data_IF_060738030450
#
_entry.id   IF_060738030450
#
_cell.length_a   1.000
_cell.length_b   1.000
_cell.length_c   1.000
_cell.angle_alpha   90.00
_cell.angle_beta   90.00
_cell.angle_gamma   90.00
#
_symmetry.space_group_name_H-M   'P 1'
#
loop_
_entity.id
_entity.type
_entity.pdbx_description
1 polymer ?
#
# COMPACT_ATOMS: atom_id res chain seq x y z
N UNK A 1 13.89 -36.67 4.60
CA UNK A 1 14.40 -36.13 3.73
C UNK A 1 14.26 -34.94 3.72
N UNK A 2 15.58 -33.71 4.36
CA UNK A 2 15.04 -32.56 4.57
C UNK A 2 15.60 -31.79 2.90
N UNK A 3 14.19 -30.94 2.69
CA UNK A 3 14.72 -30.78 1.09
C UNK A 3 14.91 -29.38 1.41
N UNK A 4 15.93 -28.79 0.99
CA UNK A 4 16.46 -27.80 0.82
C UNK A 4 15.99 -26.76 1.75
N UNK A 5 17.16 -25.84 2.19
CA UNK A 5 17.26 -24.94 2.86
C UNK A 5 16.30 -23.52 2.26
N UNK A 6 14.90 -23.50 2.89
CA UNK A 6 14.09 -22.64 2.68
C UNK A 6 14.44 -21.18 3.27
N UNK A 7 14.72 -20.70 2.41
CA UNK A 7 15.21 -18.90 2.59
C UNK A 7 13.89 -17.85 2.82
N UNK A 8 13.88 -17.53 4.33
CA UNK A 8 12.34 -16.71 4.51
C UNK A 8 12.89 -15.66 4.49
N UNK A 9 11.81 -14.78 3.79
CA UNK A 9 11.42 -13.24 3.23
C UNK A 9 11.35 -12.83 4.89
N UNK A 10 11.26 -11.39 4.80
CA UNK A 10 10.86 -10.49 6.07
C UNK A 10 9.77 -9.74 5.50
N UNK A 11 9.00 -10.16 4.65
CA UNK A 11 7.85 -9.59 4.06
C UNK A 11 6.68 -11.07 4.09
N UNK A 12 5.38 -10.64 4.61
CA UNK A 12 4.42 -11.76 4.67
C UNK A 12 4.18 -12.63 3.29
N UNK A 13 3.90 -13.73 3.25
CA UNK A 13 3.30 -14.72 2.42
C UNK A 13 1.93 -14.00 2.06
N UNK A 14 2.11 -13.86 0.16
CA UNK A 14 0.59 -13.34 -0.37
C UNK A 14 -0.14 -13.95 -0.41
N UNK A 15 -1.16 -14.12 0.79
CA UNK A 15 -2.34 -15.08 0.66
C UNK A 15 -4.14 -14.15 0.49
N UNK A 16 -4.84 -14.77 0.45
CA UNK A 16 -5.90 -13.61 0.26
C UNK A 16 -5.97 -12.81 2.08
N UNK A 17 -5.68 -13.28 2.88
CA UNK A 17 -5.65 -12.55 4.27
C UNK A 17 -5.08 -11.49 4.38
N UNK A 18 -3.37 -11.53 3.42
CA UNK A 18 -2.82 -10.69 3.23
C UNK A 18 -3.07 -9.32 2.49
N UNK A 19 -4.17 -9.56 1.44
CA UNK A 19 -4.70 -8.70 0.44
C UNK A 19 -6.07 -7.82 1.39
N UNK A 20 -6.77 -8.62 2.19
CA UNK A 20 -7.68 -8.52 2.80
C UNK A 20 -7.27 -7.15 3.98
N UNK A 21 -6.41 -7.46 4.45
CA UNK A 21 -5.10 -6.47 5.40
C UNK A 21 -4.75 -5.51 4.89
N UNK A 22 -4.35 -5.78 4.04
CA UNK A 22 -3.79 -4.72 3.27
C UNK A 22 -4.99 -3.64 2.31
N UNK A 23 -6.07 -3.97 2.05
CA UNK A 23 -7.19 -3.20 2.07
C UNK A 23 -7.51 -2.45 2.95
N UNK A 24 -7.79 -2.68 3.57
CA UNK A 24 -8.30 -1.98 5.31
C UNK A 24 -6.86 -1.31 5.93
N UNK A 25 -5.80 -1.66 5.76
CA UNK A 25 -4.80 -0.76 5.93
C UNK A 25 -4.73 0.62 4.86
N UNK A 26 -4.62 0.25 3.88
CA UNK A 26 -4.79 1.53 2.64
C UNK A 26 -6.18 2.83 3.28
N UNK A 27 -7.20 1.92 3.45
CA UNK A 27 -8.12 2.61 3.99
C UNK A 27 -8.27 3.09 5.29
N UNK A 28 -7.39 2.78 6.12
CA UNK A 28 -6.90 3.60 7.42
C UNK A 28 -5.91 4.71 7.39
N UNK A 29 -4.94 4.18 6.31
CA UNK A 29 -4.24 5.24 5.93
C UNK A 29 -4.58 6.54 5.68
N UNK A 30 -6.17 6.57 4.74
CA UNK A 30 -6.47 7.79 4.63
C UNK A 30 -7.31 8.61 5.37
N UNK A 31 -8.43 7.51 6.29
CA UNK A 31 -9.13 8.09 7.23
C UNK A 31 -7.70 8.77 8.59
N UNK A 32 -7.03 7.88 8.58
CA UNK A 32 -5.80 8.31 9.56
C UNK A 32 -4.94 9.52 9.14
N UNK A 33 -4.54 9.68 8.21
CA UNK A 33 -4.45 10.83 7.21
C UNK A 33 -4.70 12.35 7.51
N UNK A 34 -6.19 11.76 7.29
CA UNK A 34 -7.06 12.99 7.72
C UNK A 34 -7.80 13.31 9.05
N UNK A 35 -7.85 12.44 9.58
CA UNK A 35 -7.65 12.66 11.27
C UNK A 35 -6.70 13.67 11.37
N UNK A 36 -5.65 13.17 11.47
CA UNK A 36 -4.68 14.37 11.80
C UNK A 36 -4.67 15.81 10.90
N UNK A 37 -4.45 15.62 10.08
CA UNK A 37 -4.24 16.89 8.61
C UNK A 37 -5.56 17.54 8.73
N UNK A 38 -7.14 17.74 8.59
CA UNK A 38 -8.04 17.82 8.70
C UNK A 38 -8.99 17.53 10.13
N UNK A 39 -8.84 16.40 10.69
CA UNK A 39 -9.90 16.61 11.86
C UNK A 39 -9.03 17.33 12.93
N UNK A 40 -7.87 17.24 13.58
CA UNK A 40 -7.32 18.18 14.16
C UNK A 40 -6.83 19.67 13.73
N UNK A 41 -7.01 20.14 12.62
CA UNK A 41 -6.54 21.30 12.01
C UNK A 41 -5.07 21.00 12.26
N UNK A 42 -4.07 20.18 12.02
CA UNK A 42 -2.97 20.19 11.95
C UNK A 42 -2.10 20.67 11.03
N UNK A 43 -2.78 20.34 9.36
CA UNK A 43 -2.57 20.26 8.16
C UNK A 43 -1.48 19.45 7.54
N UNK A 44 -1.07 19.36 6.18
CA UNK A 44 -1.04 18.28 5.18
C UNK A 44 0.59 17.91 5.52
N UNK A 45 1.67 18.92 5.82
CA UNK A 45 2.75 19.08 6.21
C UNK A 45 2.89 18.89 7.32
N UNK A 46 2.40 19.39 8.16
CA UNK A 46 2.80 18.38 9.75
C UNK A 46 2.35 17.15 10.04
N UNK A 47 1.29 16.69 9.83
CA UNK A 47 0.80 15.28 9.28
C UNK A 47 1.98 14.51 8.33
N UNK A 48 2.17 15.39 7.70
CA UNK A 48 3.64 14.02 6.92
C UNK A 48 4.69 14.42 7.77
N UNK A 49 5.25 15.27 8.60
CA UNK A 49 6.27 15.02 8.53
C UNK A 49 6.13 14.32 10.25
N UNK A 50 5.15 14.27 10.46
CA UNK A 50 5.08 13.25 11.94
C UNK A 50 4.72 11.54 11.49
N UNK A 51 3.67 11.76 10.18
CA UNK A 51 3.36 10.22 9.84
C UNK A 51 5.08 9.67 9.14
N UNK A 52 5.80 10.53 8.11
CA UNK A 52 6.82 10.38 7.72
C UNK A 52 8.12 10.02 8.50
N UNK A 53 8.58 10.74 9.54
CA UNK A 53 9.21 10.08 10.75
C UNK A 53 9.07 9.00 11.57
N UNK A 54 7.48 8.55 11.91
CA UNK A 54 6.80 6.97 11.98
C UNK A 54 7.20 6.24 11.44
N UNK A 55 7.19 6.42 10.42
CA UNK A 55 7.70 5.46 8.95
C UNK A 55 8.98 5.25 8.94
N UNK A 56 9.86 6.12 8.78
CA UNK A 56 11.09 5.78 8.51
C UNK A 56 11.86 5.35 10.10
N UNK A 57 11.36 5.49 10.77
CA UNK A 57 11.92 4.66 12.43
C UNK A 57 11.36 3.16 11.93
N UNK A 58 10.05 2.76 11.75
CA UNK A 58 9.56 1.58 11.19
C UNK A 58 10.09 0.76 10.11
N UNK A 59 10.18 1.58 9.47
CA UNK A 59 11.35 0.66 8.52
C UNK A 59 12.44 0.58 8.23
N UNK A 60 13.21 1.11 9.25
CA UNK A 60 14.82 1.46 9.77
C UNK A 60 14.75 0.09 11.18
N UNK A 61 14.02 0.05 11.67
CA UNK A 61 13.78 -1.49 12.52
C UNK A 61 12.93 -2.55 11.77
N UNK A 62 12.48 -2.06 10.81
CA UNK A 62 12.06 -3.71 10.10
C UNK A 62 13.40 -3.92 8.93
N UNK A 63 14.25 -2.93 8.76
CA UNK A 63 15.77 -3.44 8.28
C UNK A 63 16.64 -4.14 9.36
N UNK A 64 16.58 -3.68 10.13
CA UNK A 64 17.40 -4.43 11.42
C UNK A 64 17.63 -5.31 11.57
N UNK A 65 15.71 -6.22 11.44
CA UNK A 65 15.47 -7.23 11.95
C UNK A 65 15.36 -8.35 11.33
N UNK A 66 16.10 -9.30 12.12
CA UNK A 66 16.42 -10.40 10.62
C UNK A 66 15.57 -11.50 10.19
N UNK A 67 14.35 -11.64 10.91
CA UNK A 67 13.28 -12.41 10.81
C UNK A 67 11.89 -11.39 10.61
N UNK A 68 10.84 -12.25 10.27
CA UNK A 68 9.52 -11.70 9.95
C UNK A 68 8.82 -10.95 11.15
N UNK A 69 8.49 -9.99 11.33
CA UNK A 69 7.38 -9.86 12.40
C UNK A 69 6.35 -9.05 11.77
N UNK A 70 5.02 -9.97 12.01
CA UNK A 70 3.91 -9.78 11.42
C UNK A 70 3.33 -8.34 11.64
N UNK A 71 3.58 -7.90 13.50
CA UNK A 71 2.88 -6.79 13.71
C UNK A 71 3.82 -5.29 13.20
N UNK A 72 5.01 -5.52 13.46
CA UNK A 72 6.12 -4.52 12.70
C UNK A 72 5.84 -4.56 11.43
N UNK A 73 5.65 -5.36 10.19
CA UNK A 73 5.58 -5.40 9.36
C UNK A 73 3.87 -4.29 8.76
N UNK A 74 3.03 -4.88 9.67
CA UNK A 74 1.53 -3.85 9.50
C UNK A 74 2.08 -2.30 9.68
N UNK A 75 2.55 -2.57 11.02
CA UNK A 75 2.55 -1.48 11.43
C UNK A 75 3.61 -0.39 10.55
N UNK A 76 4.33 -0.56 10.01
CA UNK A 76 5.07 0.07 8.56
C UNK A 76 4.15 0.10 7.56
N UNK A 77 3.25 -0.60 7.04
CA UNK A 77 2.45 -0.75 6.42
C UNK A 77 1.60 0.94 6.14
N UNK A 78 1.24 0.86 7.64
CA UNK A 78 -0.37 1.71 8.17
C UNK A 78 0.43 2.65 8.55
N UNK A 79 1.70 3.25 8.57
CA UNK A 79 2.81 4.72 9.04
C UNK A 79 2.69 4.95 6.95
N UNK A 80 3.20 3.96 6.62
CA UNK A 80 3.28 4.01 5.06
C UNK A 80 2.23 4.84 4.41
N UNK A 81 1.05 4.33 4.62
CA UNK A 81 -0.23 4.57 4.13
C UNK A 81 -0.60 6.01 4.53
N UNK A 82 -0.47 6.35 5.80
CA UNK A 82 -0.60 7.47 6.63
C UNK A 82 0.08 8.69 6.14
N UNK A 83 1.32 8.22 5.93
CA UNK A 83 2.55 9.29 5.37
C UNK A 83 2.06 9.86 3.77
N UNK A 84 1.96 8.51 3.31
CA UNK A 84 1.67 8.51 1.74
C UNK A 84 0.15 9.63 1.57
N UNK A 85 -1.32 9.33 2.13
CA UNK A 85 -1.72 10.10 2.04
C UNK A 85 -1.68 12.47 2.51
N UNK A 86 -0.86 11.87 3.78
CA UNK A 86 -0.54 13.29 4.27
C UNK A 86 0.39 14.11 3.05
N UNK A 87 1.41 13.41 2.43
CA UNK A 87 1.84 13.77 1.52
C UNK A 87 1.42 13.65 0.08
N UNK A 88 0.57 12.78 -0.55
CA UNK A 88 -0.19 13.01 -1.54
C UNK A 88 -1.12 14.66 -1.66
N UNK A 89 -1.69 14.83 -0.52
CA UNK A 89 -2.51 16.37 -0.08
C UNK A 89 -1.52 17.15 -0.42
N UNK A 90 -0.91 16.85 0.48
CA UNK A 90 0.65 18.30 0.43
C UNK A 90 0.48 18.32 -0.61
N UNK A 91 1.18 17.76 -1.51
CA UNK A 91 1.50 17.87 -2.85
C UNK A 91 0.27 18.52 -3.94
N UNK A 92 -0.34 17.58 -4.25
CA UNK A 92 -1.39 17.95 -5.30
C UNK A 92 -2.32 19.03 -4.64
N UNK A 93 -2.65 19.79 -3.57
CA UNK A 93 -3.70 20.69 -3.20
C UNK A 93 -2.78 21.72 -2.29
N UNK A 94 -1.61 21.44 -1.71
CA UNK A 94 -0.96 22.65 -0.95
C UNK A 94 0.13 23.27 -1.81
N UNK A 95 0.89 22.69 -2.72
CA UNK A 95 1.96 22.36 -3.28
C UNK A 95 1.16 23.33 -4.94
N UNK A 96 0.08 22.89 -4.99
CA UNK A 96 -0.73 23.25 -6.31
C UNK A 96 -0.25 22.74 -7.76
N UNK A 97 0.13 21.34 -7.35
CA UNK A 97 0.78 20.53 -8.34
C UNK A 97 -0.83 20.15 -9.25
N UNK A 98 -1.83 19.70 -8.59
CA UNK A 98 -2.80 19.18 -8.76
C UNK A 98 -2.96 17.59 -8.59
N UNK A 99 -4.29 17.04 -8.78
CA UNK A 99 -4.17 15.24 -8.89
C UNK A 99 -3.67 14.73 -9.69
N UNK A 100 -3.90 15.28 -11.60
CA UNK A 100 -3.49 14.91 -12.72
C UNK A 100 -1.63 14.69 -12.66
N UNK A 101 -1.26 16.36 -12.16
CA UNK A 101 0.39 16.33 -12.56
C UNK A 101 1.10 15.22 -11.44
N UNK A 102 0.27 15.79 -9.68
CA UNK A 102 0.63 14.69 -8.92
C UNK A 102 0.80 13.35 -8.83
N UNK A 103 -0.33 12.76 -9.32
CA UNK A 103 -0.42 11.43 -10.13
C UNK A 103 0.15 10.85 -11.43
N UNK A 104 0.86 11.52 -12.33
CA UNK A 104 1.61 11.51 -13.35
C UNK A 104 2.96 11.28 -12.89
N UNK A 105 3.75 12.83 -11.81
CA UNK A 105 5.02 12.32 -11.42
C UNK A 105 5.00 11.44 -10.62
N UNK A 106 3.99 10.89 -9.51
CA UNK A 106 4.39 9.94 -8.37
C UNK A 106 4.18 8.31 -9.23
N UNK A 107 3.17 8.24 -10.51
CA UNK A 107 3.78 7.16 -11.16
C UNK A 107 4.99 7.01 -12.03
N UNK A 108 5.85 7.97 -12.48
CA UNK A 108 6.98 8.15 -12.99
C UNK A 108 7.60 7.51 -11.31
N UNK A 109 7.78 8.04 -10.83
CA UNK A 109 8.01 7.66 -9.43
C UNK A 109 8.66 6.20 -9.27
N UNK A 110 7.25 5.45 -9.08
CA UNK A 110 7.48 4.19 -8.92
C UNK A 110 7.55 3.42 -10.01
N UNK A 111 7.64 3.64 -11.32
CA UNK A 111 8.48 2.86 -12.57
C UNK A 111 9.77 3.16 -12.11
N UNK A 112 10.61 4.42 -11.89
CA UNK A 112 11.93 4.87 -11.64
C UNK A 112 12.35 3.50 -10.60
N UNK A 113 11.29 3.52 -9.54
CA UNK A 113 11.76 2.92 -8.16
C UNK A 113 12.14 1.65 -8.60
N UNK A 114 11.07 0.87 -9.08
CA UNK A 114 11.12 -0.37 -9.62
C UNK A 114 12.11 -0.37 -10.80
N UNK A 115 12.44 0.15 -11.90
CA UNK A 115 13.61 0.16 -12.59
C UNK A 115 14.79 0.30 -11.98
N UNK A 116 15.25 1.12 -11.04
CA UNK A 116 16.42 1.25 -10.05
C UNK A 116 16.46 -0.02 -9.36
N UNK A 117 15.37 -0.25 -9.01
CA UNK A 117 15.52 -1.52 -8.11
C UNK A 117 15.64 -2.83 -8.80
N UNK A 118 15.55 -3.12 -9.85
CA UNK A 118 15.36 -3.92 -11.20
C UNK A 118 16.78 -4.24 -11.43
N UNK A 119 17.65 -3.13 -11.97
CA UNK A 119 18.67 -2.75 -12.24
C UNK A 119 19.62 -3.05 -11.34
N UNK A 120 19.76 -2.69 -9.73
CA UNK A 120 20.76 -2.64 -8.56
C UNK A 120 20.58 -4.20 -8.25
N UNK A 121 20.05 -5.00 -8.17
CA UNK A 121 19.36 -6.43 -7.75
C UNK A 121 19.29 -7.48 -8.39
N UNK A 122 18.71 -7.28 -9.78
CA UNK A 122 18.37 -8.02 -10.67
C UNK A 122 16.68 -8.85 -10.69
N UNK A 123 16.36 -8.49 -9.63
CA UNK A 123 14.71 -8.79 -9.26
C UNK A 123 13.96 -7.97 -8.49
N UNK A 124 12.62 -7.74 -9.47
CA UNK A 124 11.72 -6.83 -8.13
C UNK A 124 10.80 -8.07 -7.20
N UNK A 125 11.34 -9.14 -7.40
CA UNK A 125 10.23 -9.98 -6.67
C UNK A 125 10.19 -9.95 -5.58
N UNK A 126 9.27 -9.63 -4.20
CA UNK A 126 8.69 -9.38 -2.61
C UNK A 126 9.57 -10.45 -2.34
N UNK A 127 9.59 -11.55 -2.56
CA UNK A 127 10.22 -13.08 -1.59
C UNK A 127 11.64 -12.91 -1.92
N UNK A 128 11.72 -12.03 -2.26
CA UNK A 128 13.41 -11.60 -2.38
C UNK A 128 14.14 -10.39 -1.83
N UNK A 129 12.84 -10.02 -1.08
CA UNK A 129 13.26 -8.94 -0.03
C UNK A 129 13.52 -9.30 1.35
N UNK A 130 15.13 -9.30 1.52
CA UNK A 130 15.88 -9.69 2.84
C UNK A 130 16.94 -8.68 3.33
N UNK A 131 17.61 -8.55 2.01
CA UNK A 131 19.04 -7.47 2.68
C UNK A 131 18.58 -5.98 2.41
N UNK A 132 19.24 -5.41 3.37
CA UNK A 132 18.90 -3.78 3.80
C UNK A 132 18.81 -3.06 2.46
N UNK A 133 19.35 -3.39 1.49
CA UNK A 133 19.37 -2.48 0.20
C UNK A 133 18.36 -3.11 -0.59
N UNK A 134 18.14 -3.94 -0.63
CA UNK A 134 16.65 -4.56 -1.19
C UNK A 134 15.09 -4.06 -0.60
N UNK A 135 15.23 -4.22 1.11
CA UNK A 135 14.21 -3.63 2.12
C UNK A 135 14.10 -2.17 1.68
N UNK A 136 15.14 -0.81 1.56
CA UNK A 136 14.78 0.40 1.25
C UNK A 136 14.65 0.19 -0.45
N UNK A 137 14.60 -0.19 -1.25
CA UNK A 137 13.97 -0.01 -2.90
C UNK A 137 12.56 -0.24 -2.43
N UNK A 138 12.42 -1.69 -1.43
CA UNK A 138 10.71 -2.31 -1.13
C UNK A 138 9.91 -1.08 -0.60
N UNK A 139 11.02 -0.18 0.56
CA UNK A 139 10.13 0.48 1.14
C UNK A 139 9.91 1.51 0.48
N UNK A 140 11.25 2.45 -0.10
CA UNK A 140 11.24 3.48 -1.18
C UNK A 140 9.48 3.55 -2.22
N UNK A 141 9.61 1.86 -2.97
CA UNK A 141 8.88 2.11 -3.90
C UNK A 141 6.99 1.67 -3.46
N UNK A 142 7.19 1.67 -2.08
CA UNK A 142 5.43 1.63 -1.09
C UNK A 142 5.23 2.88 -0.62
N UNK A 143 6.08 3.52 -0.01
CA UNK A 143 5.92 5.12 -0.45
C UNK A 143 5.62 5.55 -1.63
N UNK A 144 6.29 5.84 -2.97
CA UNK A 144 5.41 6.32 -3.86
C UNK A 144 4.47 5.59 -3.92
N UNK A 145 4.25 4.83 -4.05
CA UNK A 145 2.98 3.64 -4.42
C UNK A 145 1.64 4.10 -3.58
N UNK A 146 2.11 4.34 -2.15
CA UNK A 146 1.10 4.91 -1.40
C UNK A 146 0.20 6.14 -1.41
N UNK A 147 1.51 7.00 -1.84
CA UNK A 147 1.28 8.62 -2.19
C UNK A 147 0.45 8.41 -3.52
N UNK A 148 1.20 8.04 -4.32
CA UNK A 148 0.27 7.59 -6.04
C UNK A 148 -0.84 7.27 -5.95
N UNK A 149 -1.38 6.52 -4.89
CA UNK A 149 -2.68 5.99 -4.86
C UNK A 149 -3.87 6.67 -4.05
N UNK A 150 -3.43 7.43 -3.20
CA UNK A 150 -4.08 8.99 -2.42
C UNK A 150 -4.50 10.02 -3.82
N UNK A 151 -3.43 10.23 -4.06
CA UNK A 151 -3.57 11.47 -5.07
C UNK A 151 -4.45 10.63 -6.77
N UNK A 152 -4.24 9.49 -6.92
CA UNK A 152 -5.00 8.92 -8.00
C UNK A 152 -6.54 8.56 -7.94
N UNK A 153 -7.20 8.08 -6.53
CA UNK A 153 -7.93 7.72 -6.05
C UNK A 153 -8.74 9.30 -6.18
N UNK A 154 -8.30 10.41 -5.14
CA UNK A 154 -8.70 11.95 -5.50
C UNK A 154 -9.09 12.17 -6.30
N UNK A 155 -8.00 11.85 -7.60
CA UNK A 155 -8.44 12.17 -8.79
C UNK A 155 -9.73 11.92 -9.77
N UNK A 156 -9.67 10.53 -9.20
CA UNK A 156 -10.77 9.43 -10.05
C UNK A 156 -11.97 9.67 -9.48
N UNK A 157 -12.02 10.56 -8.29
CA UNK A 157 -13.23 10.80 -7.31
C UNK A 157 -13.76 12.31 -8.02
N UNK A 158 -12.81 13.49 -8.04
CA UNK A 158 -13.26 14.17 -7.93
C UNK A 158 -12.81 14.87 -9.34
N UNK A 159 -11.78 15.39 -9.75
CA UNK A 159 -11.26 15.44 -11.31
C UNK A 159 -12.13 14.88 -12.62
N UNK A 160 -11.85 13.50 -12.05
CA UNK A 160 -12.52 12.41 -13.32
C UNK A 160 -14.07 11.94 -13.20
N UNK A 161 -14.53 12.79 -11.88
CA UNK A 161 -15.81 13.15 -11.89
C UNK A 161 -16.80 11.62 -11.73
N UNK A 162 -15.94 10.32 -11.33
CA UNK A 162 -16.56 9.35 -10.86
C UNK A 162 -17.28 9.35 -9.32
N UNK A 163 -16.90 10.53 -8.76
CA UNK A 163 -16.96 10.70 -6.94
C UNK A 163 -16.69 9.42 -6.21
N UNK A 164 -16.61 9.21 -4.80
CA UNK A 164 -16.17 8.12 -4.02
C UNK A 164 -16.34 6.77 -4.21
N UNK A 165 -17.82 6.39 -4.84
CA UNK A 165 -18.31 5.44 -4.89
C UNK A 165 -18.46 4.79 -6.39
N UNK A 166 -18.02 5.71 -7.39
CA UNK A 166 -17.78 5.32 -8.45
C UNK A 166 -15.90 5.15 -8.69
N UNK A 167 -15.47 5.80 -8.37
CA UNK A 167 -13.76 5.43 -7.96
C UNK A 167 -13.68 4.03 -7.11
N UNK A 168 -14.54 3.72 -6.30
CA UNK A 168 -14.21 2.33 -5.41
C UNK A 168 -14.47 1.09 -6.36
N UNK A 169 -15.64 2.16 -7.16
CA UNK A 169 -15.88 0.65 -8.30
C UNK A 169 -15.24 0.08 -9.37
N UNK A 170 -14.65 1.33 -9.98
CA UNK A 170 -13.15 1.43 -10.35
C UNK A 170 -12.28 0.63 -10.43
N UNK A 171 -11.88 1.09 -8.83
CA UNK A 171 -10.52 0.31 -8.63
C UNK A 171 -10.91 -0.84 -8.21
N UNK A 172 -12.02 -1.62 -7.45
CA UNK A 172 -12.35 -2.81 -6.81
C UNK A 172 -12.41 -3.68 -8.68
N UNK A 173 -13.14 -3.26 -9.48
CA UNK A 173 -13.14 -3.99 -10.39
C UNK A 173 -12.00 -4.43 -11.46
N UNK A 174 -10.80 -3.18 -11.36
CA UNK A 174 -9.43 -3.49 -11.99
C UNK A 174 -8.86 -4.64 -11.00
N UNK A 175 -8.90 -4.57 -9.59
CA UNK A 175 -8.51 -5.32 -9.00
C UNK A 175 -8.89 -7.26 -9.24
N UNK A 176 -10.29 -7.04 -9.24
CA UNK A 176 -10.76 -8.09 -9.89
C UNK A 176 -10.35 -8.79 -11.16
N UNK A 177 -10.30 -7.88 -12.01
CA UNK A 177 -9.66 -8.01 -13.71
C UNK A 177 -8.01 -8.79 -12.98
N UNK A 178 -7.41 -7.83 -12.51
CA UNK A 178 -6.15 -8.51 -12.05
C UNK A 178 -6.16 -10.12 -11.18
N UNK A 179 -7.01 -10.07 -10.45
CA UNK A 179 -7.14 -11.37 -9.70
C UNK A 179 -7.45 -13.11 -10.84
N UNK A 180 -8.04 -12.03 -11.74
CA UNK A 180 -8.64 -13.09 -13.13
C UNK A 180 -7.29 -13.21 -13.72
N UNK A 181 -6.58 -12.49 -14.29
CA UNK A 181 -5.56 -12.54 -14.64
C UNK A 181 -4.28 -13.82 -13.71
N UNK A 182 -4.61 -13.16 -12.78
CA UNK A 182 -3.52 -14.15 -11.54
C UNK A 182 -3.92 -15.75 -12.03
N UNK A 183 -5.11 -15.72 -11.90
CA UNK A 183 -5.95 -17.44 -11.91
C UNK A 183 -5.74 -17.75 -13.34
N UNK A 184 -5.99 -16.87 -14.61
CA UNK A 184 -6.37 -17.81 -15.74
C UNK A 184 -5.69 -17.32 -16.99
N UNK A 185 -4.30 -16.77 -16.93
CA UNK A 185 -3.45 -16.31 -17.71
C UNK A 185 -2.19 -16.44 -17.74
N UNK A 186 -1.25 -16.54 -18.23
CA UNK A 186 0.37 -16.94 -18.17
C UNK A 186 1.29 -15.49 -18.28
N UNK A 187 0.33 -14.17 -17.59
CA UNK A 187 1.22 -12.65 -17.20
C UNK A 187 1.99 -13.00 -16.18
N UNK A 188 2.77 -12.58 -16.06
CA UNK A 188 4.11 -12.10 -14.93
C UNK A 188 3.55 -12.03 -13.24
N UNK A 189 3.71 -13.33 -12.59
CA UNK A 189 2.98 -12.83 -11.90
C UNK A 189 3.89 -11.61 -10.30
N UNK A 190 5.11 -11.26 -10.89
CA UNK A 190 5.59 -9.70 -10.31
C UNK A 190 4.94 -8.98 -10.74
N UNK A 191 4.23 -8.91 -11.97
CA UNK A 191 3.84 -7.68 -12.43
C UNK A 191 2.48 -7.79 -12.53
N UNK A 192 1.84 -8.58 -11.99
CA UNK A 192 0.43 -8.50 -11.54
C UNK A 192 0.50 -8.64 -9.90
N UNK A 193 1.25 -8.89 -9.01
CA UNK A 193 1.19 -8.63 -7.69
C UNK A 193 1.88 -6.75 -7.80
N UNK A 194 2.75 -5.88 -8.50
CA UNK A 194 2.82 -4.97 -7.85
C UNK A 194 1.46 -3.82 -8.54
N UNK A 195 0.89 -4.32 -9.72
CA UNK A 195 -0.27 -3.86 -10.37
C UNK A 195 -1.70 -3.91 -9.49
N UNK A 196 -1.50 -5.16 -8.85
CA UNK A 196 -2.84 -5.24 -8.00
C UNK A 196 -1.69 -4.64 -6.28
N UNK A 197 -0.88 -4.41 -5.77
CA UNK A 197 -0.14 -3.63 -4.33
C UNK A 197 -0.75 -2.31 -4.76
N UNK A 198 -0.44 -1.61 -5.63
CA UNK A 198 -0.48 -0.03 -6.47
C UNK A 198 -1.22 0.17 -6.34
N UNK A 199 -2.80 -0.28 -6.69
CA UNK A 199 -4.20 -0.41 -7.14
C UNK A 199 -4.80 -0.51 -5.98
N UNK A 200 -4.67 -1.44 -4.80
CA UNK A 200 -5.03 -1.04 -2.97
C UNK A 200 -5.16 0.00 -2.84
N UNK A 201 -4.50 0.49 -3.24
CA UNK A 201 -4.33 2.32 -2.62
C UNK A 201 -5.09 2.78 -2.81
N UNK A 202 -5.70 3.27 -4.28
CA UNK A 202 -6.64 4.50 -4.44
C UNK A 202 -8.01 3.76 -4.32
N UNK A 203 -7.95 2.55 -4.33
CA UNK A 203 -9.26 1.96 -3.54
C UNK A 203 -9.26 2.14 -1.91
N UNK A 204 -8.50 1.85 -1.38
CA UNK A 204 -7.82 2.34 0.04
C UNK A 204 -8.87 3.44 0.68
N UNK A 205 -7.94 4.72 -0.42
CA UNK A 205 -7.98 6.26 -0.79
C UNK A 205 -10.00 6.12 -0.70
N UNK A 206 -10.40 6.23 -2.08
CA UNK A 206 -12.09 6.37 -2.24
C UNK A 206 -12.76 5.49 -1.50
N UNK A 207 -12.19 4.21 -1.15
CA UNK A 207 -13.59 4.08 -0.06
C UNK A 207 -13.11 4.75 1.47
N UNK A 208 -11.91 5.36 2.00
CA UNK A 208 -11.44 6.29 3.43
C UNK A 208 -12.04 7.26 2.72
N UNK A 209 -12.59 8.07 1.61
CA UNK A 209 -12.96 9.40 1.31
C UNK A 209 -14.69 9.06 1.43
N UNK A 210 -15.00 7.83 1.39
CA UNK A 210 -16.34 7.94 0.94
C UNK A 210 -17.13 7.44 2.23
N UNK A 211 -16.13 6.70 3.17
CA UNK A 211 -16.48 6.85 4.57
C UNK A 211 -16.65 8.13 5.35
N UNK A 212 -15.67 8.55 4.76
CA UNK A 212 -15.55 10.19 5.93
C UNK A 212 -16.12 11.20 5.44
N UNK A 213 -16.03 11.95 4.18
CA UNK A 213 -16.59 12.93 3.34
C UNK A 213 -17.57 13.08 3.65
N UNK A 214 -18.56 14.92 3.12
CA UNK A 214 -19.41 14.91 3.85
C UNK A 214 -20.60 14.18 3.13
N UNK A 215 -22.02 14.47 3.18
CA UNK A 215 -23.04 14.21 2.51
C UNK A 215 -23.30 14.59 1.05
N UNK A 216 -22.68 16.26 1.11
CA UNK A 216 -22.64 17.09 0.19
C UNK A 216 -21.68 17.18 -0.98
N UNK A 217 -20.82 16.06 -0.47
CA UNK A 217 -19.60 15.93 -0.90
C UNK A 217 -19.58 14.28 -1.48
N UNK A 218 -20.60 13.72 -1.38
CA UNK A 218 -20.79 12.31 -1.74
C UNK A 218 -20.24 11.30 -0.85
N UNK A 219 -19.34 11.66 0.54
CA UNK A 219 -19.93 10.53 1.24
C UNK A 219 -20.60 10.09 2.46
N UNK A 220 -20.46 9.44 3.11
CA UNK A 220 -21.23 9.25 4.26
C UNK A 220 -21.14 9.53 5.45
N UNK A 221 -20.15 10.99 5.68
CA UNK A 221 -20.37 11.37 6.77
C UNK A 221 -19.75 10.99 8.42
N UNK A 222 -19.07 9.69 8.02
CA UNK A 222 -18.43 9.16 9.32
C UNK A 222 -17.40 9.55 9.92
N UNK A 223 -17.44 9.32 11.25
CA UNK A 223 -16.44 10.02 11.66
C UNK A 223 -14.75 9.49 11.60
N UNK A 224 -13.90 10.71 11.24
CA UNK A 224 -12.50 10.25 10.80
C UNK A 224 -12.01 9.29 11.72
N UNK A 225 -11.54 9.92 13.27
CA UNK A 225 -11.26 8.95 14.42
C UNK A 225 -11.65 7.68 14.69
N UNK A 226 -12.76 7.82 14.29
CA UNK A 226 -13.68 6.31 14.77
C UNK A 226 -13.36 5.35 13.96
N UNK A 227 -13.50 5.75 11.82
CA UNK A 227 -12.98 4.67 11.11
C UNK A 227 -11.74 4.16 11.47
N UNK A 228 -10.75 5.04 11.52
CA UNK A 228 -9.55 5.03 12.27
C UNK A 228 -9.50 3.75 13.25
N UNK A 229 -10.29 3.89 14.08
CA UNK A 229 -9.96 2.98 15.40
C UNK A 229 -10.92 2.07 15.13
N UNK A 230 -11.92 1.73 14.55
CA UNK A 230 -12.83 0.41 14.06
C UNK A 230 -11.61 -0.29 12.87
N UNK A 231 -11.35 0.56 11.84
CA UNK A 231 -10.23 -0.48 10.81
C UNK A 231 -8.53 -1.12 11.92
N UNK A 232 -8.44 0.42 12.57
CA UNK A 232 -7.50 -0.69 13.63
C UNK A 232 -7.65 -1.54 14.23
N UNK A 233 -8.61 -1.27 15.15
CA UNK A 233 -9.44 -3.12 15.51
C UNK A 233 -9.55 -4.39 14.91
N UNK A 234 -10.08 -4.24 13.66
CA UNK A 234 -10.27 -5.13 12.45
C UNK A 234 -9.25 -5.79 11.99
N UNK A 235 -8.08 -4.83 11.43
CA UNK A 235 -6.49 -5.11 11.27
C UNK A 235 -6.18 -5.93 12.04
N UNK A 236 -5.98 -5.83 13.59
CA UNK A 236 -5.40 -6.41 14.75
C UNK A 236 -5.87 -7.85 15.06
N UNK A 237 -6.98 -7.45 14.98
CA UNK A 237 -7.78 -8.82 14.89
C UNK A 237 -7.85 -9.74 13.68
N UNK A 238 -7.66 -9.25 12.70
CA UNK A 238 -7.21 -10.03 11.33
C UNK A 238 -5.79 -10.53 11.78
N UNK A 239 -4.60 -10.03 11.90
CA UNK A 239 -3.37 -10.23 12.14
C UNK A 239 -3.19 -11.42 13.46
N UNK A 240 -3.68 -10.97 14.17
CA UNK A 240 -4.07 -12.14 15.65
C UNK A 240 -4.68 -13.22 15.06
N UNK A 241 -5.70 -13.56 14.39
CA UNK A 241 -6.41 -14.81 13.90
C UNK A 241 -5.95 -15.29 12.73
N UNK A 242 -5.50 -14.86 11.60
CA UNK A 242 -5.08 -15.42 10.62
C UNK A 242 -3.61 -15.57 10.40
N UNK A 243 -2.77 -17.02 9.75
CA UNK A 243 -1.62 -17.24 9.98
C UNK A 243 -0.90 -15.75 8.88
N UNK A 244 -0.04 -15.52 9.48
CA UNK A 244 0.94 -14.47 9.33
C UNK A 244 2.13 -15.37 9.37
N UNK A 245 2.86 -16.00 7.57
CA UNK A 245 3.79 -16.83 7.44
C UNK A 245 4.88 -15.92 6.55
N UNK A 246 5.92 -15.81 6.58
CA UNK A 246 6.81 -14.99 5.93
C UNK A 246 7.03 -15.42 4.35
N UNK A 247 7.53 -14.86 3.75
CA UNK A 247 7.20 -15.35 2.06
C UNK A 247 8.25 -16.22 1.76
N UNK A 248 8.57 -17.51 1.23
CA UNK A 248 9.35 -18.00 0.95
C UNK A 248 10.02 -17.81 -0.24
N UNK A 249 11.01 -18.08 -0.21
CA UNK A 249 12.09 -17.73 -2.06
C UNK A 249 11.78 -19.63 -2.07
N UNK A 250 11.30 -20.36 -3.18
CA UNK A 250 11.65 -21.47 -3.28
C UNK A 250 12.21 -21.27 -4.35
N UNK A 251 13.77 -22.12 -4.33
CA UNK A 251 14.98 -22.01 -5.69
C UNK A 251 14.08 -22.67 -6.69
N UNK A 252 14.07 -22.28 -7.77
CA UNK A 252 13.35 -23.03 -8.95
C UNK A 252 13.65 -24.53 -9.01
N UNK A 253 12.34 -25.39 -8.38
CA UNK A 253 12.47 -26.40 -8.96
C UNK A 253 12.31 -26.90 -9.91
N UNK A 254 13.45 -27.32 -10.90
CA UNK A 254 13.53 -27.96 -12.63
C UNK A 254 12.69 -28.68 -12.90
N UNK A 255 11.77 -28.47 -13.18
CA UNK A 255 10.68 -29.17 -13.70
C UNK A 255 11.44 -30.56 -14.07
N UNK A 256 10.81 -32.11 -14.00
CA UNK A 256 11.40 -32.90 -14.10
C UNK A 256 11.15 -32.71 -15.96
N UNK A 257 11.74 -33.42 -16.91
CA UNK A 257 11.88 -33.27 -18.06
C UNK A 257 10.40 -34.29 -18.15
N UNK A 258 9.75 -33.69 -19.36
CA UNK A 258 8.47 -34.80 -19.19
C UNK A 258 8.88 -36.20 -20.44
#
# INVERSE_FOLDING_TARGET
>A
MATGDEVLSKVPAVTLGFWIVKILATTLGETGGDTVSMTMEMGYLVGTAIFLSIFVLLAAWQISEKRFHPFLYWATIIASTTAGTTMADFATRSLGIGYAGGSLLLLALVLASLGAWKLATGSVRIETVRAPKTEAFYWLTITFSQTLGTALGDWAADDGGLGYGGGALLFGAALAVLAGLYFWSRASHVALFWAAFILTRPLGATVGDFIDKPLDHGGLAFSRPMATAVLTVAILALVLVLPQKAAVLRGTATKPPR
#
